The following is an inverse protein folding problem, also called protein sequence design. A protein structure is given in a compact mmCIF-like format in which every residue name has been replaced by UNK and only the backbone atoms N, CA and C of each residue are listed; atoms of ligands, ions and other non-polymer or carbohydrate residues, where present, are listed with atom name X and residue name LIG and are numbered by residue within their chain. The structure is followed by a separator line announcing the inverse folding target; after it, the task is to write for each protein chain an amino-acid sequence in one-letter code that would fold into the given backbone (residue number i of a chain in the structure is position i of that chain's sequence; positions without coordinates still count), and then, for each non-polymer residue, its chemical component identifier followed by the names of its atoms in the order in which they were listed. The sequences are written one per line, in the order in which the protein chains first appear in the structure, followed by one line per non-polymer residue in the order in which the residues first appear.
data_IF_898618563522
#
_entry.id   IF_898618563522
#
_cell.length_a   1.000
_cell.length_b   1.000
_cell.length_c   1.000
_cell.angle_alpha   90.00
_cell.angle_beta   90.00
_cell.angle_gamma   90.00
#
_symmetry.space_group_name_H-M   'P 1'
#
loop_
_entity.id
_entity.type
_entity.pdbx_description
1 polymer ?
#
# COMPACT_ATOMS: atom_id res chain seq x y z
N UNK A 1 11.13 5.16 1.34
CA UNK A 1 9.92 4.35 1.43
C UNK A 1 8.43 5.29 0.85
N UNK A 2 8.58 6.36 1.35
CA UNK A 2 7.21 6.57 0.27
C UNK A 2 7.21 7.11 -1.05
N UNK A 3 8.17 7.22 -1.82
CA UNK A 3 8.31 6.95 -3.29
C UNK A 3 7.95 5.51 -3.91
N UNK A 4 8.28 4.66 -2.58
CA UNK A 4 8.06 2.83 -2.85
C UNK A 4 6.94 2.74 -2.87
N UNK A 5 5.97 3.77 -1.50
CA UNK A 5 4.93 3.49 -1.39
C UNK A 5 3.83 4.08 -2.92
N UNK A 6 3.57 5.22 -3.06
CA UNK A 6 3.65 6.03 -4.17
C UNK A 6 3.46 5.22 -5.72
N UNK A 7 4.70 4.51 -5.91
CA UNK A 7 5.04 3.90 -7.00
C UNK A 7 3.75 2.36 -7.07
N UNK A 8 3.92 2.03 -5.52
CA UNK A 8 2.88 0.73 -5.54
C UNK A 8 1.50 1.09 -5.91
N UNK A 9 1.41 2.20 -5.50
CA UNK A 9 0.09 2.84 -5.49
C UNK A 9 -0.71 3.20 -7.23
N UNK A 10 0.66 3.85 -7.67
CA UNK A 10 -0.02 3.81 -9.17
C UNK A 10 0.12 2.43 -10.15
N UNK A 11 1.32 1.53 -9.53
CA UNK A 11 1.05 -0.18 -9.99
C UNK A 11 -0.34 -0.38 -9.90
N UNK A 12 -1.04 -0.42 -8.45
CA UNK A 12 -2.13 -0.50 -8.03
C UNK A 12 -3.56 0.00 -9.18
N UNK A 13 -3.34 1.27 -9.29
CA UNK A 13 -4.59 2.11 -10.77
C UNK A 13 -4.17 1.14 -12.13
N UNK A 14 -3.53 0.62 -12.45
CA UNK A 14 -3.17 -0.36 -13.49
C UNK A 14 -4.46 -1.42 -13.67
N UNK A 15 -5.50 -1.58 -14.56
CA UNK A 15 -6.15 -2.26 -14.95
C UNK A 15 -6.19 -3.75 -14.11
N UNK A 16 -4.85 -4.17 -15.01
CA UNK A 16 -4.23 -5.57 -14.45
C UNK A 16 -3.32 -5.84 -13.23
N UNK A 17 -3.68 -4.78 -12.39
CA UNK A 17 -2.96 -4.97 -11.19
C UNK A 17 -3.82 -5.88 -9.95
N UNK A 18 -3.42 -6.71 -9.19
CA UNK A 18 -4.13 -7.59 -8.43
C UNK A 18 -3.87 -7.04 -6.76
N UNK A 19 -2.94 -6.12 -6.92
CA UNK A 19 -2.15 -5.20 -5.50
C UNK A 19 -3.49 -4.93 -4.71
N UNK A 20 -3.70 -5.03 -3.73
CA UNK A 20 -4.67 -4.26 -2.58
C UNK A 20 -3.94 -2.93 -2.05
N UNK A 21 -4.92 -2.16 -1.82
CA UNK A 21 -4.57 -0.67 -1.29
C UNK A 21 -4.40 -1.16 0.15
N UNK A 22 -4.69 -2.18 1.40
CA UNK A 22 -4.42 -2.77 2.78
C UNK A 22 -3.03 -3.31 2.57
N UNK A 23 -2.57 -3.98 1.69
CA UNK A 23 -1.37 -4.92 1.75
C UNK A 23 -0.20 -3.82 1.14
N UNK A 24 -0.80 -2.48 0.36
CA UNK A 24 0.47 -1.41 -0.09
C UNK A 24 0.82 -0.29 1.11
N UNK A 25 -0.72 -0.49 2.03
CA UNK A 25 -0.50 0.63 3.21
C UNK A 25 -0.01 0.02 4.33
N UNK A 26 -0.51 -2.21 4.52
CA UNK A 26 0.55 -2.26 5.59
C UNK A 26 1.99 -2.07 5.68
N UNK A 27 2.59 -2.67 4.06
CA UNK A 27 3.69 -2.18 4.19
C UNK A 27 4.51 -1.05 4.24
N UNK A 28 3.83 0.23 4.06
CA UNK A 28 4.45 1.47 3.98
C UNK A 28 5.02 1.17 5.91
N UNK A 29 3.89 0.86 6.83
CA UNK A 29 3.83 0.86 8.34
C UNK A 29 4.85 0.14 8.62
N UNK A 30 5.19 -1.21 8.21
CA UNK A 30 5.79 -2.33 8.58
C UNK A 30 7.93 -1.70 8.28
N UNK A 31 7.46 -1.17 7.29
CA UNK A 31 9.07 -0.58 6.64
C UNK A 31 9.11 0.43 7.84
N UNK A 32 8.37 1.45 8.28
CA UNK A 32 8.33 2.74 9.06
C UNK A 32 8.73 2.42 9.93
N UNK A 33 7.63 1.22 10.89
CA UNK A 33 8.15 0.36 11.94
C UNK A 33 9.64 -0.22 12.08
N UNK A 34 9.99 -0.24 11.13
CA UNK A 34 11.37 -1.22 11.87
C UNK A 34 12.58 0.47 11.65
N UNK A 35 12.06 1.28 10.73
CA UNK A 35 13.28 2.68 10.89
C UNK A 35 13.08 3.50 11.51
N UNK A 36 11.99 3.41 12.34
CA UNK A 36 11.78 4.09 13.10
C UNK A 36 12.50 3.58 14.48
N UNK A 37 12.16 2.06 14.74
CA UNK A 37 12.97 1.43 15.68
C UNK A 37 14.63 1.61 15.57
N UNK A 38 14.91 1.84 14.49
CA UNK A 38 16.43 2.19 14.36
C UNK A 38 17.32 3.04 15.09
N UNK A 39 16.00 4.19 14.27
CA UNK A 39 16.48 5.56 14.98
C UNK A 39 16.29 5.73 16.44
N UNK A 40 15.02 4.83 16.75
CA UNK A 40 15.32 5.01 18.25
C UNK A 40 16.23 4.30 18.88
N UNK A 41 17.31 3.42 18.63
CA UNK A 41 18.17 2.47 18.67
C UNK A 41 19.31 3.02 17.86
N UNK A 42 20.22 3.40 17.59
CA UNK A 42 20.80 3.81 16.64
C UNK A 42 22.27 2.62 16.90
N UNK A 43 22.92 2.51 17.92
CA UNK A 43 23.56 1.77 18.30
C UNK A 43 23.23 0.08 18.02
N UNK A 44 22.29 -0.10 17.50
CA UNK A 44 21.80 -1.97 16.89
C UNK A 44 21.20 -1.76 15.43
N UNK A 45 21.78 -2.44 14.82
CA UNK A 45 21.66 -3.03 13.46
C UNK A 45 20.09 -4.18 13.67
N UNK A 46 19.44 -4.00 12.83
CA UNK A 46 18.33 -5.11 12.32
C UNK A 46 18.57 -6.01 11.41
N UNK A 47 18.61 -7.57 12.25
CA UNK A 47 19.08 -8.39 11.57
C UNK A 47 17.38 -8.65 10.50
N UNK A 48 17.74 -9.71 9.45
CA UNK A 48 16.44 -9.97 8.76
C UNK A 48 15.53 -11.14 9.91
N UNK A 49 16.09 -12.01 11.05
CA UNK A 49 15.63 -12.57 11.75
C UNK A 49 15.04 -11.68 12.70
N UNK A 50 15.79 -10.52 13.33
CA UNK A 50 15.03 -9.41 13.95
C UNK A 50 13.96 -8.70 13.31
N UNK A 51 13.89 -8.17 12.12
CA UNK A 51 13.03 -8.14 11.59
C UNK A 51 11.41 -8.79 11.26
N UNK A 52 11.67 -9.82 11.45
CA UNK A 52 10.56 -10.79 11.05
C UNK A 52 10.48 -11.05 12.69
N UNK A 53 10.92 -10.83 13.44
CA UNK A 53 10.55 -10.56 14.88
C UNK A 53 9.56 -9.66 15.41
N UNK A 54 10.30 -8.52 15.05
CA UNK A 54 9.61 -7.09 15.08
C UNK A 54 8.29 -7.16 14.65
N UNK A 55 8.25 -7.47 13.10
CA UNK A 55 6.84 -7.52 12.22
C UNK A 55 6.33 -8.42 12.74
N UNK A 56 5.96 -9.55 13.39
CA UNK A 56 5.36 -10.34 13.98
C UNK A 56 4.53 -9.90 15.80
N UNK A 57 5.55 -9.17 16.24
CA UNK A 57 4.78 -8.90 17.55
C UNK A 57 4.49 -6.90 17.12
N UNK A 58 4.25 -6.36 15.94
CA UNK A 58 4.06 -5.10 15.42
C UNK A 58 2.31 -4.79 16.02
N UNK A 59 1.54 -6.15 15.24
CA UNK A 59 0.27 -5.75 16.01
C UNK A 59 -0.29 -5.74 17.50
N UNK A 60 0.51 -6.69 18.12
CA UNK A 60 0.60 -6.59 19.48
C UNK A 60 0.69 -5.31 20.49
N UNK A 61 2.25 -4.89 19.84
CA UNK A 61 2.69 -3.47 19.99
C UNK A 61 1.54 -1.85 19.60
N UNK A 62 1.17 -2.10 18.36
CA UNK A 62 0.36 -1.46 17.95
C UNK A 62 1.37 0.04 17.94
N UNK A 63 2.78 0.10 17.25
CA UNK A 63 3.38 1.40 17.40
C UNK A 63 2.95 2.91 16.97
N UNK A 64 2.29 2.46 16.00
CA UNK A 64 1.02 3.83 15.46
C UNK A 64 -0.63 3.83 15.98
N UNK A 65 -0.85 3.09 16.71
CA UNK A 65 -1.85 2.50 17.37
C UNK A 65 -3.05 2.20 15.86
N UNK A 66 -4.46 2.74 15.91
CA UNK A 66 -4.88 2.67 14.73
C UNK A 66 -4.99 3.43 13.61
N UNK A 67 -3.65 4.24 13.62
CA UNK A 67 -3.73 5.03 12.18
C UNK A 67 -3.26 4.00 10.79
N UNK A 68 -2.51 2.99 11.11
CA UNK A 68 -2.24 2.11 9.62
C UNK A 68 -3.40 1.90 9.03
N UNK A 69 -4.63 1.07 10.49
CA UNK A 69 -5.93 0.79 9.68
C UNK A 69 -6.97 2.03 9.28
N UNK A 70 -7.25 3.14 9.73
CA UNK A 70 -7.28 4.51 9.14
C UNK A 70 -6.91 4.75 7.89
N UNK A 71 -5.92 4.84 7.79
CA UNK A 71 -5.60 5.32 6.51
C UNK A 71 -5.25 4.35 5.21
N UNK A 72 -5.82 3.06 5.55
CA UNK A 72 -5.93 1.78 4.42
C UNK A 72 -7.27 1.94 4.21
N UNK A 73 -8.24 1.83 5.17
CA UNK A 73 -9.08 2.21 5.16
C UNK A 73 -9.80 2.62 4.37
N UNK A 74 -9.39 4.33 4.60
CA UNK A 74 -10.06 5.82 3.67
C UNK A 74 -9.40 5.82 2.53
N UNK A 75 -8.29 5.30 2.23
CA UNK A 75 -7.53 5.14 0.96
C UNK A 75 -8.35 3.98 -0.21
N UNK A 76 -8.84 3.22 0.66
CA UNK A 76 -8.87 2.12 0.03
C UNK A 76 -10.21 1.93 -1.40
N UNK A 77 -11.25 2.38 -0.24
CA UNK A 77 -12.69 2.42 -1.43
C UNK A 77 -12.66 3.81 -1.95
N UNK A 78 -12.37 5.34 -2.15
CA UNK A 78 -11.98 6.14 -3.12
C UNK A 78 -10.92 5.51 -4.48
N UNK A 79 -9.98 4.52 -4.08
CA UNK A 79 -9.35 4.38 -4.59
C UNK A 79 -9.54 3.27 -5.83
N UNK A 80 -10.62 2.37 -4.82
CA UNK A 80 -10.82 1.01 -6.16
C UNK A 80 -12.05 1.74 -6.77
N UNK A 81 -12.93 2.92 -6.51
CA UNK A 81 -14.04 3.01 -7.03
C UNK A 81 -13.37 4.05 -8.19
N UNK A 82 -11.80 4.86 -8.58
CA UNK A 82 -11.50 5.37 -8.99
C UNK A 82 -10.80 4.28 -10.31
N UNK A 83 -10.71 2.94 -9.83
CA UNK A 83 -9.80 2.65 -10.78
C UNK A 83 -10.73 1.55 -11.55
N UNK A 84 -11.99 1.69 -10.82
CA UNK A 84 -13.35 1.30 -11.94
C UNK A 84 -14.05 2.02 -12.73
N UNK A 85 -13.59 3.29 -12.29
CA UNK A 85 -14.36 4.52 -13.00
C UNK A 85 -13.60 4.23 -14.07
N UNK A 86 -12.32 4.37 -14.41
CA UNK A 86 -11.41 4.60 -15.35
C UNK A 86 -11.00 3.66 -16.27
N UNK A 87 -11.38 2.25 -15.27
CA UNK A 87 -11.55 1.07 -16.21
C UNK A 87 -12.60 0.84 -17.38
N UNK A 88 -13.88 1.83 -16.23
CA UNK A 88 -14.52 1.52 -17.36
C UNK A 88 -14.98 2.52 -18.49
N UNK A 89 -14.25 3.96 -18.46
CA UNK A 89 -14.26 4.70 -19.28
C UNK A 89 -12.96 4.09 -20.34
N UNK A 90 -12.32 3.46 -20.28
CA UNK A 90 -11.31 2.77 -21.37
C UNK A 90 -11.64 1.75 -21.60
N UNK A 91 -13.11 0.86 -21.30
CA UNK A 91 -13.77 -0.03 -22.05
C UNK A 91 -14.95 0.27 -23.13
N UNK A 92 -15.53 1.23 -22.48
CA UNK A 92 -16.23 2.40 -23.66
C UNK A 92 -15.86 2.77 -24.65
N UNK A 93 -14.68 3.76 -24.64
CA UNK A 93 -13.83 3.82 -25.30
C UNK A 93 -13.61 2.97 -26.35
N UNK A 94 -12.57 1.74 -25.76
CA UNK A 94 -12.73 0.52 -27.00
C UNK A 94 -14.04 0.22 -27.63
N UNK A 95 -14.64 -0.05 -26.97
CA UNK A 95 -16.50 -0.70 -27.68
C UNK A 95 -16.39 0.04 -28.41
N UNK A 96 -16.03 1.75 -28.57
CA UNK A 96 -17.00 2.90 -29.37
C UNK A 96 -15.93 2.46 -30.70
N UNK A 97 -14.70 2.70 -30.51
CA UNK A 97 -13.86 2.77 -31.74
C UNK A 97 -14.01 0.97 -32.41
N UNK A 98 -14.13 0.36 -31.73
CA UNK A 98 -14.18 -1.23 -32.58
C UNK A 98 -16.11 -1.09 -33.00
N UNK A 99 -16.53 0.13 -33.00
CA UNK A 99 -17.72 0.27 -33.50
C UNK A 99 -17.57 1.14 -34.72
N UNK A 100 -16.86 2.09 -35.27
CA UNK A 100 -17.06 3.20 -35.61
C UNK A 100 -15.56 3.02 -36.94
N UNK A 101 -14.90 2.04 -36.74
CA UNK A 101 -13.87 1.75 -37.54
C UNK A 101 -14.14 0.40 -37.99
#
# INVERSE_FOLDING_TARGET
IFDTFFNRLRAFSSPFSDAKVPQITGKLFEDMFVIMFQLMNPMHSVTAEQRRCMLYGMSEIAPFGDVPNKISNHMEKPLVIWKHFVSSLDNMYNVLEGFMN
#
